data_IF_198338830961
#
_entry.id   IF_198338830961
#
_cell.length_a   1.000
_cell.length_b   1.000
_cell.length_c   1.000
_cell.angle_alpha   90.00
_cell.angle_beta   90.00
_cell.angle_gamma   90.00
#
_symmetry.space_group_name_H-M   'P 1'
#
loop_
_entity.id
_entity.type
_entity.pdbx_description
1 polymer ?
#
# COMPACT_ATOMS: atom_id res chain seq x y z
N UNK A 1 39.80 4.47 25.93
CA UNK A 1 38.82 4.79 26.68
C UNK A 1 37.50 5.43 26.37
N UNK A 2 37.83 7.05 26.08
CA UNK A 2 36.69 7.53 25.57
C UNK A 2 36.44 7.19 24.55
N UNK A 3 36.60 5.65 23.56
CA UNK A 3 35.36 5.73 22.47
C UNK A 3 34.50 4.89 22.95
N UNK A 4 34.39 4.57 24.31
CA UNK A 4 33.23 3.84 24.91
C UNK A 4 31.82 4.48 25.20
N UNK A 5 32.64 5.98 25.08
CA UNK A 5 31.43 7.04 25.43
C UNK A 5 30.63 6.92 24.00
N UNK A 6 31.13 6.89 23.38
CA UNK A 6 31.00 7.26 21.76
C UNK A 6 30.16 5.93 21.30
N UNK A 7 30.02 4.95 21.56
CA UNK A 7 29.62 3.83 21.64
C UNK A 7 28.38 3.40 21.80
N UNK A 8 28.33 3.96 23.39
CA UNK A 8 27.03 3.97 24.14
C UNK A 8 25.75 4.74 23.67
N UNK A 9 26.69 6.15 23.36
CA UNK A 9 25.64 7.11 22.61
C UNK A 9 24.95 6.43 21.21
N UNK A 10 26.13 6.05 20.77
CA UNK A 10 25.29 5.17 19.19
C UNK A 10 24.33 4.45 18.91
N UNK A 11 24.11 3.41 20.61
CA UNK A 11 23.32 2.65 20.89
C UNK A 11 21.63 2.61 21.27
N UNK A 12 21.95 4.24 21.70
CA UNK A 12 20.98 5.16 22.41
C UNK A 12 19.92 5.47 21.23
N UNK A 13 20.86 5.67 20.48
CA UNK A 13 20.16 6.76 19.02
C UNK A 13 19.67 5.72 17.77
N UNK A 14 20.25 4.42 17.98
CA UNK A 14 19.39 3.16 17.16
C UNK A 14 17.85 2.89 18.02
N UNK A 15 17.91 3.11 19.07
CA UNK A 15 16.54 2.38 19.60
C UNK A 15 15.51 3.40 19.60
N UNK A 16 15.93 4.74 19.36
CA UNK A 16 14.60 5.71 18.63
C UNK A 16 14.19 5.27 17.73
N UNK A 17 15.28 5.38 16.68
CA UNK A 17 14.87 5.01 15.55
C UNK A 17 13.91 4.37 15.28
N UNK A 18 13.90 2.32 16.07
CA UNK A 18 13.66 1.80 15.64
C UNK A 18 12.15 2.22 16.23
N UNK A 19 11.70 3.23 17.07
CA UNK A 19 10.39 3.19 17.40
C UNK A 19 9.49 4.10 16.46
N UNK A 20 10.46 4.73 16.11
CA UNK A 20 9.80 5.20 14.33
C UNK A 20 9.35 4.67 13.46
N UNK A 21 9.95 3.66 13.15
CA UNK A 21 9.87 2.75 11.89
C UNK A 21 8.70 2.23 11.81
N UNK A 22 7.61 2.39 12.62
CA UNK A 22 5.88 1.46 12.85
C UNK A 22 5.25 2.19 11.89
N UNK A 23 5.86 3.38 11.65
CA UNK A 23 4.71 4.13 10.60
C UNK A 23 4.71 4.08 9.17
N UNK A 24 5.87 3.13 8.82
CA UNK A 24 6.07 3.33 7.22
C UNK A 24 5.42 2.52 6.64
N UNK A 25 4.67 2.93 5.09
CA UNK A 25 4.15 2.33 4.73
C UNK A 25 4.72 1.00 3.83
N UNK A 26 3.59 0.26 3.35
CA UNK A 26 4.03 -0.88 2.75
C UNK A 26 3.86 -1.07 0.82
N UNK A 27 5.36 -1.41 0.95
CA UNK A 27 4.77 -0.62 -1.00
C UNK A 27 5.07 -2.64 -1.09
N UNK A 28 3.58 -2.55 -1.82
CA UNK A 28 3.14 -3.47 -3.08
C UNK A 28 3.84 -3.29 -4.35
N UNK A 29 4.41 -5.04 -5.00
CA UNK A 29 4.81 -4.63 -5.97
C UNK A 29 3.62 -5.50 -6.91
N UNK A 30 3.23 -4.66 -8.05
CA UNK A 30 2.16 -5.35 -8.43
C UNK A 30 2.47 -6.41 -9.92
N UNK A 31 2.26 -7.26 -10.06
CA UNK A 31 2.73 -8.37 -11.31
C UNK A 31 1.52 -7.80 -12.23
N UNK A 32 0.98 -7.33 -12.06
CA UNK A 32 -0.56 -7.33 -13.60
C UNK A 32 -1.28 -5.58 -13.08
N UNK A 33 -1.87 -5.15 -13.39
CA UNK A 33 -3.13 -3.50 -13.28
C UNK A 33 -3.66 -3.95 -14.59
N UNK A 34 -4.70 -4.05 -14.65
CA UNK A 34 -5.44 -4.16 -15.52
C UNK A 34 -7.15 -3.39 -15.35
N UNK A 35 -7.67 -2.79 -16.26
CA UNK A 35 -8.87 -2.05 -16.30
C UNK A 35 -9.28 -3.08 -16.61
N UNK A 36 -11.26 -3.22 -15.57
CA UNK A 36 -11.91 -3.88 -16.10
C UNK A 36 -13.08 -3.19 -15.53
N UNK A 37 -14.28 -3.92 -16.34
CA UNK A 37 -15.93 -3.24 -16.28
C UNK A 37 -16.30 -3.14 -14.65
N UNK A 38 -16.96 -2.43 -14.05
CA UNK A 38 -17.26 -2.50 -12.55
C UNK A 38 -18.75 -2.69 -12.85
N UNK A 39 -19.09 -3.31 -11.33
CA UNK A 39 -20.37 -3.35 -11.24
C UNK A 39 -21.52 -2.65 -11.62
N UNK A 40 -20.96 -0.94 -11.61
CA UNK A 40 -22.30 -0.09 -11.72
C UNK A 40 -21.96 0.09 -13.65
N UNK A 41 -23.11 0.35 -13.57
CA UNK A 41 -22.79 0.06 -15.72
C UNK A 41 -22.31 1.41 -15.79
N UNK A 42 -21.71 1.45 -16.85
CA UNK A 42 -20.70 2.40 -17.71
C UNK A 42 -19.37 2.88 -16.77
N UNK A 43 -19.32 2.51 -15.60
CA UNK A 43 -18.23 2.36 -14.95
C UNK A 43 -17.08 1.19 -14.96
N UNK A 44 -15.68 2.09 -14.55
CA UNK A 44 -14.88 0.96 -14.63
C UNK A 44 -13.74 0.86 -13.17
N UNK A 45 -13.28 -0.26 -13.53
CA UNK A 45 -12.44 -0.34 -12.00
C UNK A 45 -11.16 -0.92 -12.30
N UNK A 46 -9.80 -0.59 -11.76
CA UNK A 46 -8.39 -0.89 -11.77
C UNK A 46 -8.49 -2.37 -10.92
N UNK A 47 -7.51 -3.49 -11.19
CA UNK A 47 -8.06 -4.68 -10.83
C UNK A 47 -6.67 -4.42 -10.58
N UNK A 48 -5.65 -4.63 -9.40
CA UNK A 48 -4.22 -4.68 -9.08
C UNK A 48 -3.95 -6.30 -8.41
N UNK A 49 -2.96 -7.20 -9.44
CA UNK A 49 -2.94 -7.95 -9.13
C UNK A 49 -1.33 -8.02 -8.68
N UNK A 50 -0.99 -8.33 -7.52
CA UNK A 50 0.26 -8.65 -6.82
C UNK A 50 1.18 -9.98 -7.20
N UNK A 51 2.48 -9.61 -6.87
CA UNK A 51 3.21 -10.17 -6.92
C UNK A 51 2.89 -11.59 -5.50
N UNK A 52 3.41 -12.79 -6.03
CA UNK A 52 3.55 -13.68 -4.71
C UNK A 52 3.73 -13.39 -3.43
N UNK A 53 4.59 -12.41 -3.09
CA UNK A 53 5.66 -12.11 -1.84
C UNK A 53 4.83 -10.94 -1.59
N UNK A 54 4.59 -10.27 -2.69
CA UNK A 54 3.59 -8.75 -1.92
C UNK A 54 2.21 -9.46 -1.77
N UNK A 55 1.54 -10.34 -2.13
CA UNK A 55 0.35 -11.05 -1.95
C UNK A 55 0.72 -11.14 -0.54
N UNK A 56 1.47 -11.87 -0.07
CA UNK A 56 1.67 -12.60 1.29
C UNK A 56 2.09 -11.74 2.14
N UNK A 57 3.25 -10.14 1.97
CA UNK A 57 2.98 -9.56 2.81
C UNK A 57 1.22 -8.41 2.85
N UNK A 58 0.76 -8.46 2.36
CA UNK A 58 -0.50 -7.61 2.28
C UNK A 58 -1.31 -8.07 2.94
N UNK A 59 -1.11 -9.74 2.96
CA UNK A 59 -2.25 -10.55 3.37
C UNK A 59 -2.35 -10.44 5.03
N UNK A 60 -0.60 -10.37 5.10
CA UNK A 60 -0.30 -10.00 6.94
C UNK A 60 -0.56 -9.03 7.42
N UNK A 61 -0.67 -7.78 6.24
CA UNK A 61 -0.94 -6.38 6.55
C UNK A 61 -2.38 -6.22 6.75
N UNK A 62 -3.42 -6.59 6.27
CA UNK A 62 -4.72 -6.66 6.35
C UNK A 62 -5.15 -7.48 7.75
N UNK A 63 -4.52 -8.81 7.65
CA UNK A 63 -5.09 -9.83 9.22
C UNK A 63 -4.55 -8.81 10.16
N UNK A 64 -3.45 -8.06 10.62
CA UNK A 64 -3.08 -7.25 11.49
C UNK A 64 -4.16 -6.28 11.44
N UNK A 65 -4.37 -5.51 10.78
CA UNK A 65 -5.49 -4.12 10.63
C UNK A 65 -6.73 -4.06 10.36
N UNK A 66 -7.28 -5.34 10.85
CA UNK A 66 -9.10 -5.87 10.40
C UNK A 66 -9.84 -4.89 11.70
N UNK A 67 -10.24 -3.83 10.76
CA UNK A 67 -11.38 -3.11 11.84
C UNK A 67 -11.40 -1.42 11.52
N UNK A 68 -9.71 -1.37 10.94
CA UNK A 68 -9.03 -0.15 10.68
C UNK A 68 -9.32 0.15 9.27
N UNK A 69 -9.41 1.44 8.93
CA UNK A 69 -8.96 2.02 7.76
C UNK A 69 -7.65 2.03 7.27
N UNK A 70 -7.32 1.58 5.66
CA UNK A 70 -6.49 2.04 5.32
C UNK A 70 -6.48 2.98 3.91
N UNK A 71 -5.52 3.44 3.52
CA UNK A 71 -4.70 4.29 2.63
C UNK A 71 -4.47 3.74 1.88
N UNK A 72 -4.71 3.11 0.52
CA UNK A 72 -4.20 2.74 -0.39
C UNK A 72 -3.69 3.75 -1.87
N UNK A 73 -2.62 3.85 -2.15
CA UNK A 73 -1.78 5.43 -2.84
C UNK A 73 -0.98 4.76 -3.78
N UNK A 74 -1.29 5.63 -4.61
CA UNK A 74 -0.09 5.20 -5.85
C UNK A 74 0.17 6.53 -6.64
N UNK A 75 1.77 6.43 -6.44
CA UNK A 75 2.73 7.96 -6.81
C UNK A 75 2.48 8.79 -5.81
N UNK A 76 1.92 8.18 -4.29
CA UNK A 76 1.91 9.07 -3.47
C UNK A 76 0.73 9.55 -3.30
N UNK A 77 -0.28 9.43 -3.79
CA UNK A 77 -1.23 10.29 -4.18
C UNK A 77 -2.35 9.08 -3.44
N UNK A 78 -3.19 9.07 -2.41
CA UNK A 78 -4.47 8.32 -1.97
C UNK A 78 -5.31 8.31 -2.80
N UNK A 79 -5.72 7.02 -3.72
CA UNK A 79 -6.81 6.40 -4.18
C UNK A 79 -7.92 6.34 -3.82
N UNK A 80 -7.77 5.58 -2.64
CA UNK A 80 -8.85 4.84 -1.71
C UNK A 80 -8.13 4.68 -0.46
N UNK A 81 -9.51 4.54 -0.08
CA UNK A 81 -9.13 4.66 1.40
C UNK A 81 -10.44 2.87 2.37
N UNK A 82 -10.20 1.91 2.01
CA UNK A 82 -11.04 1.09 2.01
C UNK A 82 -11.09 0.93 4.46
N UNK A 83 -12.16 0.64 4.35
CA UNK A 83 -12.16 0.15 5.86
C UNK A 83 -12.15 -1.88 5.66
N UNK A 84 -10.86 -2.34 6.47
CA UNK A 84 -10.98 -3.45 6.57
C UNK A 84 -11.89 -4.22 7.34
N UNK A 85 -12.51 -5.22 6.68
CA UNK A 85 -13.69 -5.37 7.53
C UNK A 85 -13.60 -7.53 7.70
N UNK A 86 -12.11 -7.35 6.98
CA UNK A 86 -11.81 -8.88 7.20
C UNK A 86 -10.47 -8.93 6.47
N UNK A 87 -9.22 -10.38 6.41
CA UNK A 87 -8.29 -10.03 5.74
C UNK A 87 -8.34 -10.25 3.95
N UNK A 88 -7.45 -9.45 3.39
CA UNK A 88 -7.33 -9.53 1.78
C UNK A 88 -6.00 -10.54 1.49
N UNK A 89 -6.54 -12.05 1.27
CA UNK A 89 -5.96 -12.79 1.44
C UNK A 89 -5.48 -13.20 -0.31
N UNK A 90 -6.41 -12.86 -1.02
CA UNK A 90 -6.25 -13.41 -2.83
C UNK A 90 -4.80 -12.80 -3.50
N UNK A 91 -4.42 -11.53 -3.24
CA UNK A 91 -3.27 -10.97 -3.66
C UNK A 91 -3.37 -9.99 -4.94
N UNK A 92 -5.11 -9.58 -4.48
CA UNK A 92 -5.68 -8.54 -5.37
C UNK A 92 -6.28 -7.54 -4.75
N UNK A 93 -6.51 -6.97 -5.32
CA UNK A 93 -7.62 -5.85 -4.81
C UNK A 93 -7.79 -4.82 -6.05
N UNK A 94 -8.61 -4.32 -5.74
CA UNK A 94 -9.73 -3.54 -6.45
C UNK A 94 -9.90 -2.11 -6.20
N UNK A 95 -9.53 -1.11 -7.12
CA UNK A 95 -9.76 0.12 -7.38
C UNK A 95 -11.11 0.67 -7.83
N UNK A 96 -12.14 1.35 -7.16
CA UNK A 96 -13.42 1.24 -7.81
C UNK A 96 -13.43 3.03 -6.88
N UNK A 97 -14.16 3.50 -7.59
CA UNK A 97 -14.76 4.63 -6.99
C UNK A 97 -15.58 5.85 -8.25
N UNK A 98 -15.49 6.78 -7.55
CA UNK A 98 -15.42 8.20 -8.37
C UNK A 98 -14.28 8.72 -8.92
N UNK A 99 -13.87 8.49 -10.70
CA UNK A 99 -12.83 8.74 -10.69
C UNK A 99 -12.85 9.38 -12.32
N UNK A 100 -12.35 10.17 -12.65
CA UNK A 100 -12.21 11.15 -13.87
C UNK A 100 -12.44 9.87 -15.14
N UNK A 101 -12.87 10.40 -16.01
CA UNK A 101 -12.31 9.26 -17.58
C UNK A 101 -11.38 9.40 -18.01
N UNK A 102 -11.05 8.27 -17.84
CA UNK A 102 -9.45 7.55 -18.56
C UNK A 102 -8.44 7.60 -17.22
N UNK A 103 -8.81 8.41 -16.05
CA UNK A 103 -8.53 8.11 -14.84
C UNK A 103 -7.62 6.98 -14.24
N UNK A 104 -8.40 5.90 -14.53
CA UNK A 104 -7.61 4.48 -14.35
C UNK A 104 -7.10 3.87 -15.06
N UNK A 105 -7.41 4.57 -15.99
CA UNK A 105 -6.03 4.19 -17.57
C UNK A 105 -4.71 4.15 -17.65
N UNK A 106 -4.70 5.73 -17.03
CA UNK A 106 -3.56 6.22 -16.61
C UNK A 106 -2.85 6.01 -15.62
N UNK A 107 -3.59 5.34 -14.36
CA UNK A 107 -2.94 4.89 -13.15
C UNK A 107 -2.26 3.31 -13.55
N UNK A 108 -3.48 2.39 -14.40
CA UNK A 108 -2.65 1.31 -14.81
C UNK A 108 -1.31 1.04 -15.71
N UNK A 109 -1.31 2.26 -16.67
CA UNK A 109 -0.06 2.50 -17.59
C UNK A 109 1.15 3.09 -17.00
N UNK A 110 0.52 4.38 -15.61
CA UNK A 110 2.03 4.17 -14.69
C UNK A 110 2.58 3.17 -13.78
N UNK A 111 1.50 2.37 -13.44
CA UNK A 111 1.72 1.28 -12.64
C UNK A 111 2.47 0.15 -13.56
N UNK A 112 2.37 -0.42 -14.51
CA UNK A 112 3.01 -0.99 -15.75
C UNK A 112 4.41 -0.78 -15.78
N UNK A 113 4.44 0.72 -16.14
CA UNK A 113 5.32 0.80 -16.49
C UNK A 113 6.61 1.14 -15.66
N UNK A 114 6.54 1.11 -14.10
CA UNK A 114 7.23 1.59 -13.35
C UNK A 114 7.34 2.71 -12.91
N UNK A 115 6.45 3.34 -13.41
CA UNK A 115 6.79 5.11 -12.90
C UNK A 115 5.96 5.24 -11.92
N UNK A 116 5.18 4.83 -10.77
CA UNK A 116 4.12 4.76 -9.77
C UNK A 116 4.21 3.30 -9.14
N UNK A 117 4.53 4.12 -7.44
CA UNK A 117 4.38 2.86 -6.57
C UNK A 117 3.39 2.73 -6.38
N UNK A 118 2.79 1.50 -5.59
CA UNK A 118 1.43 0.99 -4.92
C UNK A 118 1.48 1.00 -3.76
N UNK A 119 1.24 1.55 -2.73
CA UNK A 119 1.38 1.44 -1.37
C UNK A 119 0.30 1.43 -0.37
N UNK A 120 0.50 0.61 0.62
CA UNK A 120 -0.96 0.98 1.54
C UNK A 120 -0.21 1.24 3.38
N UNK A 121 -0.71 1.93 3.91
CA UNK A 121 -0.52 2.32 5.03
C UNK A 121 -1.87 2.74 5.74
N UNK A 122 -1.88 2.76 7.19
CA UNK A 122 -3.07 2.73 8.26
C UNK A 122 -3.22 4.55 8.03
N UNK A 123 -4.60 4.66 7.93
CA UNK A 123 -5.04 5.84 7.62
C UNK A 123 -4.97 6.54 9.03
N UNK A 124 -4.47 7.62 9.00
CA UNK A 124 -4.07 8.71 10.11
C UNK A 124 -5.52 9.25 11.16
N UNK A 125 -6.89 8.42 10.53
CA UNK A 125 -7.90 9.33 11.05
C UNK A 125 -8.29 7.91 12.17
#
# INVERSE_FOLDING_TARGET
>A
MRVLFGTIAATAVVLLACGLAMAEPLTLAIAKAVVVPDAAPGQVALNLKMTPDSGRAFAAFTKANVGKTIDLSVGGSVVMSPRLVEPILGGEVMISGRFAKGELRRLAEQISAGRAKATVDVSAQ
#
